data_IF_501349333115
#
_entry.id   IF_501349333115
#
_cell.length_a   1.000
_cell.length_b   1.000
_cell.length_c   1.000
_cell.angle_alpha   90.00
_cell.angle_beta   90.00
_cell.angle_gamma   90.00
#
_symmetry.space_group_name_H-M   'P 1'
#
loop_
_entity.id
_entity.type
_entity.pdbx_description
1 polymer ?
#
# COMPACT_ATOMS: atom_id res chain seq x y z
N UNK A 1 15.31 -9.91 6.71
CA UNK A 1 15.20 -9.06 5.49
C UNK A 1 15.27 -7.80 5.89
N UNK A 2 15.77 -6.76 4.96
CA UNK A 2 15.22 -5.50 4.68
C UNK A 2 14.73 -5.31 3.99
N UNK A 3 13.47 -4.65 3.56
CA UNK A 3 13.03 -4.04 2.57
C UNK A 3 12.47 -2.67 2.26
N UNK A 4 12.45 -2.03 1.33
CA UNK A 4 11.56 -0.71 0.93
C UNK A 4 10.11 -0.58 0.89
N UNK A 5 9.10 0.42 1.66
CA UNK A 5 8.12 0.40 1.56
C UNK A 5 7.68 1.56 0.64
N UNK A 6 7.02 1.42 -0.75
CA UNK A 6 6.23 2.38 -1.49
C UNK A 6 5.07 2.40 -1.17
N UNK A 7 4.71 4.18 -0.95
CA UNK A 7 3.56 4.29 -0.85
C UNK A 7 3.08 5.28 -1.82
N UNK A 8 2.12 4.54 -2.51
CA UNK A 8 1.55 5.48 -3.79
C UNK A 8 0.26 6.16 -3.19
N UNK A 9 0.06 7.51 -3.05
CA UNK A 9 -0.81 8.50 -2.57
C UNK A 9 -1.33 9.43 -3.78
N UNK A 10 -2.66 9.47 -4.20
CA UNK A 10 -3.27 10.45 -4.71
C UNK A 10 -3.62 11.82 -4.00
N UNK A 11 -3.63 12.95 -4.92
CA UNK A 11 -4.10 13.99 -4.07
C UNK A 11 -4.87 14.18 -2.95
N UNK A 12 -4.77 14.75 -1.87
CA UNK A 12 -5.33 14.15 -0.57
C UNK A 12 -7.47 14.70 -0.88
N UNK A 13 -6.88 15.97 -2.15
CA UNK A 13 -8.80 16.27 -2.25
C UNK A 13 -9.06 15.11 -3.50
N UNK A 14 -8.34 14.89 -4.14
CA UNK A 14 -8.85 13.49 -5.22
C UNK A 14 -9.15 12.34 -4.89
N UNK A 15 -8.70 11.88 -3.72
CA UNK A 15 -9.16 10.49 -3.55
C UNK A 15 -10.40 10.38 -2.59
N UNK A 16 -10.86 9.23 -2.61
CA UNK A 16 -12.15 8.65 -2.07
C UNK A 16 -13.11 9.15 -2.44
N UNK A 17 -12.87 9.35 -4.03
CA UNK A 17 -14.10 10.54 -4.85
C UNK A 17 -15.75 9.50 -4.81
N UNK A 18 -15.57 8.13 -4.68
CA UNK A 18 -16.87 6.97 -4.21
C UNK A 18 -17.56 7.85 -3.01
N UNK A 19 -16.92 8.33 -2.16
CA UNK A 19 -17.43 8.17 -0.85
C UNK A 19 -18.33 9.85 -1.36
N UNK A 20 -18.25 10.60 -1.92
CA UNK A 20 -18.66 12.02 -2.27
C UNK A 20 -20.06 12.44 -2.03
N UNK A 21 -20.97 11.56 -1.77
CA UNK A 21 -22.26 11.32 -1.66
C UNK A 21 -22.61 11.17 0.48
N UNK A 22 -21.37 11.15 0.56
CA UNK A 22 -21.43 10.46 2.27
C UNK A 22 -20.26 11.69 3.09
N UNK A 23 -19.78 12.01 2.39
CA UNK A 23 -18.81 13.00 2.86
C UNK A 23 -18.37 14.35 1.98
N UNK A 24 -17.79 15.30 2.52
CA UNK A 24 -17.83 16.42 1.77
C UNK A 24 -16.13 16.68 1.25
N UNK A 25 -15.57 17.35 0.56
CA UNK A 25 -14.42 17.33 0.12
C UNK A 25 -13.38 17.67 1.06
N UNK A 26 -13.51 18.37 2.61
CA UNK A 26 -13.10 18.24 3.02
C UNK A 26 -12.73 17.64 4.22
N UNK A 27 -13.74 16.62 4.58
CA UNK A 27 -14.42 15.67 5.41
C UNK A 27 -13.23 13.97 4.51
N UNK A 28 -12.97 14.21 3.23
CA UNK A 28 -12.54 13.47 2.34
C UNK A 28 -10.82 13.55 2.40
N UNK A 29 -10.48 14.72 2.36
CA UNK A 29 -8.81 14.95 2.42
C UNK A 29 -8.66 15.18 3.63
N UNK A 30 -9.32 15.25 4.81
CA UNK A 30 -9.05 14.98 6.31
C UNK A 30 -8.53 13.22 6.34
N UNK A 31 -10.06 12.02 5.70
CA UNK A 31 -9.46 11.31 6.04
C UNK A 31 -8.57 10.29 5.31
N UNK A 32 -8.25 11.20 3.77
CA UNK A 32 -6.95 10.61 3.31
C UNK A 32 -5.85 10.98 4.19
N UNK A 33 -5.89 11.94 4.78
CA UNK A 33 -5.01 12.45 5.52
C UNK A 33 -4.24 11.32 6.57
N UNK A 34 -5.23 11.57 7.39
CA UNK A 34 -5.44 10.10 8.68
C UNK A 34 -4.77 8.98 8.50
N UNK A 35 -5.36 8.24 7.53
CA UNK A 35 -4.79 7.14 6.32
C UNK A 35 -3.66 7.32 6.61
N UNK A 36 -2.86 8.01 5.93
CA UNK A 36 -1.95 7.98 5.06
C UNK A 36 -0.77 8.42 6.30
N UNK A 37 -1.05 9.00 7.21
CA UNK A 37 -0.46 9.05 8.88
C UNK A 37 -0.61 7.79 9.58
N UNK A 38 -1.61 7.17 9.30
CA UNK A 38 -1.80 5.96 9.90
C UNK A 38 -0.84 4.53 9.46
N UNK A 39 -0.82 4.71 8.18
CA UNK A 39 0.06 3.76 7.99
C UNK A 39 1.61 4.35 8.17
N UNK A 40 2.18 5.72 7.99
CA UNK A 40 3.65 5.93 8.04
C UNK A 40 3.91 5.72 9.29
N UNK A 41 3.32 5.78 10.18
CA UNK A 41 3.09 5.77 11.63
C UNK A 41 3.51 3.69 12.01
N UNK A 42 2.19 2.88 11.36
CA UNK A 42 2.40 1.81 11.24
C UNK A 42 4.05 1.27 10.75
N UNK A 43 4.75 1.99 9.88
CA UNK A 43 5.94 1.47 9.19
C UNK A 43 7.10 2.18 10.13
N UNK A 44 6.90 3.41 10.72
CA UNK A 44 8.64 4.02 10.80
C UNK A 44 8.79 2.96 12.09
N UNK A 45 8.50 2.10 12.75
CA UNK A 45 8.58 1.91 13.97
C UNK A 45 9.26 -0.15 13.59
N UNK A 46 9.52 -0.36 12.26
CA UNK A 46 9.70 -1.68 11.76
C UNK A 46 11.21 -2.03 11.31
N UNK A 47 11.86 -2.44 12.29
CA UNK A 47 13.49 -2.39 11.67
C UNK A 47 13.44 -3.28 10.29
N UNK A 48 12.15 -3.93 9.90
CA UNK A 48 11.98 -5.05 8.66
C UNK A 48 12.34 -3.49 7.28
N UNK A 49 11.46 -2.46 7.84
CA UNK A 49 11.66 -1.87 6.40
C UNK A 49 12.60 -0.22 7.01
N UNK A 50 13.77 -0.51 5.93
CA UNK A 50 14.84 0.22 5.90
C UNK A 50 14.31 1.61 5.82
N UNK A 51 13.68 1.62 4.44
CA UNK A 51 12.89 3.34 4.23
C UNK A 51 11.48 3.05 3.48
N UNK A 52 10.68 4.13 4.09
CA UNK A 52 9.58 4.10 3.23
C UNK A 52 9.69 5.66 2.20
N UNK A 53 9.00 4.97 0.87
CA UNK A 53 9.24 5.93 -0.26
C UNK A 53 7.44 6.55 -0.56
N UNK A 54 7.16 7.78 -0.09
CA UNK A 54 5.90 7.99 -0.71
C UNK A 54 6.47 8.60 -1.92
N UNK A 55 5.20 8.29 -2.90
CA UNK A 55 5.32 8.74 -4.39
C UNK A 55 3.64 9.76 -4.85
N UNK A 56 3.86 11.11 -4.85
CA UNK A 56 2.84 11.80 -5.00
C UNK A 56 2.80 13.11 -5.47
N UNK A 57 1.90 13.60 -5.97
CA UNK A 57 1.83 14.99 -7.38
C UNK A 57 1.91 15.86 -6.15
N UNK A 58 0.93 15.49 -4.57
CA UNK A 58 0.70 16.55 -4.03
C UNK A 58 1.65 16.78 -3.01
N UNK A 59 1.58 18.20 -2.73
CA UNK A 59 2.76 18.53 -2.08
C UNK A 59 2.63 18.91 -0.73
N UNK A 60 1.48 18.98 0.06
CA UNK A 60 0.92 18.31 0.84
C UNK A 60 1.13 17.12 1.62
N UNK A 61 0.84 16.23 0.93
CA UNK A 61 1.38 14.64 1.02
C UNK A 61 2.78 14.51 1.54
N UNK A 62 3.26 14.71 0.30
CA UNK A 62 5.44 14.78 0.47
C UNK A 62 5.21 15.73 1.97
N UNK A 63 4.45 16.84 2.49
CA UNK A 63 5.12 17.22 3.66
C UNK A 63 4.79 16.26 4.74
N UNK A 64 3.36 15.96 4.57
CA UNK A 64 3.24 14.90 5.88
C UNK A 64 4.50 13.83 5.29
N UNK A 65 4.48 13.02 4.90
CA UNK A 65 5.89 12.09 4.46
C UNK A 65 6.91 12.47 4.57
N UNK A 66 7.59 13.46 4.86
CA UNK A 66 8.45 13.83 5.38
C UNK A 66 8.74 13.92 6.94
N UNK A 67 7.42 14.27 7.69
CA UNK A 67 7.32 14.64 8.97
C UNK A 67 7.20 13.25 9.48
N UNK A 68 7.39 12.30 9.11
CA UNK A 68 7.11 10.92 9.35
C UNK A 68 8.65 10.38 9.10
N UNK A 69 9.52 10.87 9.20
CA UNK A 69 11.24 10.49 8.11
C UNK A 69 10.84 10.14 6.96
N UNK A 70 9.40 9.60 6.11
CA UNK A 70 9.33 9.05 4.94
C UNK A 70 10.47 9.87 3.55
N UNK A 71 11.40 9.17 2.79
CA UNK A 71 11.45 9.64 1.57
C UNK A 71 10.34 10.07 1.01
N UNK A 72 10.56 10.62 -0.50
CA UNK A 72 9.31 11.37 -1.15
C UNK A 72 9.72 11.71 -2.42
N UNK A 73 9.31 10.96 -3.38
CA UNK A 73 9.11 11.33 -5.19
C UNK A 73 8.05 12.04 -5.45
N UNK A 74 8.07 13.02 -6.07
CA UNK A 74 6.96 13.85 -6.71
C UNK A 74 6.83 12.91 -7.98
N UNK A 75 5.53 12.82 -8.52
CA UNK A 75 5.04 12.19 -9.96
C UNK A 75 4.82 13.31 -10.48
N UNK A 76 5.48 13.11 -11.60
CA UNK A 76 5.29 14.25 -12.88
C UNK A 76 4.71 13.61 -14.00
N UNK A 77 4.26 14.18 -15.00
CA UNK A 77 3.40 13.65 -16.33
C UNK A 77 2.13 13.13 -15.84
N UNK A 78 1.67 12.59 -16.69
CA UNK A 78 -0.08 12.01 -16.88
C UNK A 78 0.25 11.10 -15.37
N UNK A 79 -0.77 11.42 -15.33
CA UNK A 79 -1.03 9.72 -13.90
C UNK A 79 -1.29 8.83 -13.95
N UNK A 80 -0.46 7.96 -13.42
CA UNK A 80 -0.22 6.58 -13.98
C UNK A 80 0.50 5.97 -12.83
N UNK A 81 -0.68 4.83 -11.88
CA UNK A 81 0.15 4.48 -11.09
C UNK A 81 1.10 3.32 -10.76
N UNK A 82 1.44 2.42 -12.19
CA UNK A 82 1.90 1.13 -12.12
C UNK A 82 3.29 1.77 -12.73
N UNK A 83 3.46 3.14 -13.61
CA UNK A 83 4.55 3.94 -13.96
C UNK A 83 4.84 4.96 -12.92
N UNK A 84 4.04 5.32 -11.78
CA UNK A 84 4.49 5.56 -10.72
C UNK A 84 5.66 4.94 -9.97
N UNK A 85 5.02 3.89 -9.54
CA UNK A 85 5.64 2.47 -9.02
C UNK A 85 6.99 1.58 -9.42
N UNK A 86 6.63 1.75 -11.02
CA UNK A 86 8.11 1.51 -11.38
C UNK A 86 8.92 2.47 -11.40
N UNK A 87 8.69 3.90 -11.40
CA UNK A 87 10.11 4.48 -11.04
C UNK A 87 10.74 4.48 -10.03
N UNK A 88 9.51 4.47 -8.80
CA UNK A 88 9.79 4.19 -7.30
C UNK A 88 10.21 2.86 -6.90
N UNK A 89 10.68 2.06 -7.91
CA UNK A 89 11.04 0.84 -7.56
C UNK A 89 12.49 1.08 -7.94
N UNK A 90 12.86 1.76 -9.24
CA UNK A 90 13.80 2.32 -9.65
C UNK A 90 14.91 2.98 -8.42
N UNK A 91 14.24 3.99 -7.92
CA UNK A 91 15.27 4.47 -6.46
C UNK A 91 15.42 3.98 -5.69
N UNK A 92 14.74 2.99 -5.07
CA UNK A 92 14.89 1.46 -3.99
C UNK A 92 15.69 1.09 -4.38
N UNK A 93 16.05 0.27 -5.64
CA UNK A 93 16.88 -0.34 -6.45
C UNK A 93 18.80 0.11 -6.20
N UNK A 94 18.67 1.59 -6.46
CA UNK A 94 19.95 2.20 -6.36
C UNK A 94 20.31 2.27 -4.92
N UNK A 95 19.90 1.81 -3.94
CA UNK A 95 20.11 1.81 -2.74
C UNK A 95 20.11 0.32 -2.46
N UNK A 96 20.56 -0.69 -3.28
CA UNK A 96 20.77 -2.34 -3.28
C UNK A 96 19.27 -3.13 -2.28
N UNK A 97 18.28 -2.77 -2.23
CA UNK A 97 17.62 -2.81 -1.52
C UNK A 97 17.19 -4.52 -1.89
N UNK A 98 16.78 -5.59 -0.99
CA UNK A 98 16.58 -6.96 -1.39
C UNK A 98 15.32 -7.31 -2.27
N UNK A 99 14.12 -6.12 -1.70
CA UNK A 99 12.40 -6.41 -1.92
C UNK A 99 12.07 -5.10 -1.96
N UNK A 100 10.92 -4.79 -2.30
CA UNK A 100 10.05 -3.63 -2.15
C UNK A 100 8.64 -4.15 -1.90
N UNK A 101 7.50 -3.40 -0.91
CA UNK A 101 6.50 -3.69 -0.50
C UNK A 101 6.05 -2.49 -0.88
N UNK A 102 4.96 -3.03 -2.33
CA UNK A 102 3.49 -1.83 -2.32
C UNK A 102 2.86 -1.80 -1.60
N UNK A 103 2.41 -0.75 -0.70
CA UNK A 103 1.19 -0.40 -0.07
C UNK A 103 0.59 1.19 -0.15
N UNK A 104 -0.71 0.87 -0.63
CA UNK A 104 -1.32 1.96 -0.74
C UNK A 104 -1.82 2.27 0.64
N UNK A 105 -2.21 3.65 1.16
CA UNK A 105 -3.12 4.18 2.17
C UNK A 105 -4.42 4.16 2.35
N UNK A 106 -5.04 3.52 1.79
CA UNK A 106 -6.41 3.10 2.05
C UNK A 106 -6.58 1.88 2.68
N UNK A 107 -6.06 1.76 3.55
CA UNK A 107 -5.93 0.11 4.71
C UNK A 107 -6.36 0.96 6.30
N UNK A 108 -7.48 0.61 6.25
CA UNK A 108 -7.40 1.75 7.78
C UNK A 108 -7.33 1.06 9.34
N UNK A 109 -7.42 -0.44 8.83
CA UNK A 109 -7.14 -1.65 9.55
C UNK A 109 -6.03 -2.43 9.76
N UNK A 110 -4.98 -1.72 8.90
CA UNK A 110 -3.34 -2.10 8.80
C UNK A 110 -2.83 -2.29 10.39
N UNK A 111 -2.04 -2.93 10.70
CA UNK A 111 -1.55 -3.63 11.61
C UNK A 111 0.14 -3.60 11.53
N UNK A 112 0.86 -3.52 12.32
CA UNK A 112 2.47 -3.92 12.76
C UNK A 112 2.43 -5.67 12.30
N UNK A 113 1.89 -6.39 12.71
CA UNK A 113 2.10 -7.64 13.00
C UNK A 113 1.52 -8.18 11.15
N UNK A 114 0.50 -7.59 10.75
CA UNK A 114 0.29 -7.51 8.93
C UNK A 114 1.47 -7.48 8.54
N UNK A 115 2.56 -6.39 8.43
CA UNK A 115 3.68 -5.67 7.64
C UNK A 115 4.93 -6.92 7.83
N UNK A 116 4.61 -7.48 9.42
CA UNK A 116 5.89 -8.59 9.81
C UNK A 116 5.42 -9.78 8.65
N UNK A 117 3.99 -10.15 8.66
CA UNK A 117 3.71 -11.23 8.04
C UNK A 117 4.03 -11.59 6.84
N UNK A 118 3.79 -10.45 5.82
CA UNK A 118 4.31 -10.27 4.55
C UNK A 118 5.52 -10.56 4.45
N UNK A 119 6.53 -9.80 5.53
CA UNK A 119 7.93 -10.26 4.99
C UNK A 119 8.62 -11.51 5.14
N UNK A 120 7.77 -11.88 6.89
CA UNK A 120 8.33 -13.52 6.88
C UNK A 120 7.82 -14.29 5.63
N UNK A 121 6.41 -14.32 4.81
CA UNK A 121 6.44 -15.17 3.96
C UNK A 121 6.95 -14.77 2.53
N UNK A 122 8.15 -13.96 2.84
CA UNK A 122 8.89 -13.34 1.67
C UNK A 122 10.51 -13.87 2.31
N UNK A 123 10.36 -14.77 2.83
CA UNK A 123 11.78 -15.76 3.06
C UNK A 123 12.07 -16.46 2.07
N UNK A 124 13.32 -16.37 1.42
CA UNK A 124 13.66 -17.36 0.47
C UNK A 124 13.36 -16.71 -1.23
N UNK A 125 13.58 -15.21 -1.51
CA UNK A 125 13.87 -15.34 -3.13
C UNK A 125 14.04 -16.28 -4.00
N UNK A 126 13.53 -15.92 -5.38
CA UNK A 126 12.48 -15.29 -5.95
C UNK A 126 11.42 -15.61 -5.01
N UNK A 127 10.32 -14.49 -4.50
CA UNK A 127 9.45 -14.73 -4.23
C UNK A 127 7.99 -13.38 -4.41
N UNK A 128 7.31 -13.64 -4.22
CA UNK A 128 5.74 -12.43 -4.54
C UNK A 128 5.35 -13.32 -3.46
N UNK A 129 4.71 -12.17 -2.77
CA UNK A 129 3.60 -12.19 -1.64
C UNK A 129 2.97 -10.95 -1.80
N UNK A 130 1.24 -11.42 -2.06
CA UNK A 130 0.11 -10.57 -2.30
C UNK A 130 -0.47 -10.90 -1.33
N UNK A 131 -1.15 -9.73 -0.79
CA UNK A 131 -2.67 -9.51 0.18
C UNK A 131 -3.40 -8.79 -0.79
N UNK A 132 -4.59 -9.72 -0.99
CA UNK A 132 -5.79 -9.76 -2.12
C UNK A 132 -6.63 -8.73 -1.07
N UNK A 133 -7.86 -7.52 -1.56
CA UNK A 133 -8.81 -7.00 -1.06
C UNK A 133 -9.95 -8.65 -0.72
N UNK A 134 -10.62 -8.10 -0.14
CA UNK A 134 -11.77 -9.13 0.47
C UNK A 134 -12.48 -9.73 -0.55
N UNK A 135 -12.14 -9.21 -1.82
CA UNK A 135 -13.48 -9.75 -2.81
C UNK A 135 -12.18 -10.73 -4.39
N UNK A 136 -11.17 -10.79 -3.75
CA UNK A 136 -10.00 -11.54 -4.63
C UNK A 136 -9.99 -10.70 -5.98
N UNK A 137 -10.21 -9.31 -5.94
CA UNK A 137 -10.13 -8.78 -7.48
C UNK A 137 -9.01 -7.77 -7.07
N UNK A 138 -8.78 -6.99 -6.49
CA UNK A 138 -7.38 -5.95 -6.08
C UNK A 138 -6.16 -6.32 -5.17
N UNK A 139 -5.40 -6.04 -5.38
CA UNK A 139 -4.26 -6.54 -4.89
C UNK A 139 -4.10 -5.02 -3.65
N UNK A 140 -3.77 -5.61 -2.47
CA UNK A 140 -3.87 -4.21 -1.30
C UNK A 140 -2.74 -4.26 -1.17
N UNK A 141 -1.83 -5.77 -0.55
CA UNK A 141 -0.10 -5.31 -0.80
C UNK A 141 0.09 -6.02 -1.23
N UNK A 142 1.45 -5.46 -2.54
CA UNK A 142 2.33 -6.24 -2.89
C UNK A 142 4.04 -6.47 -2.41
N UNK A 143 4.39 -7.34 -1.94
CA UNK A 143 5.78 -7.30 -1.81
C UNK A 143 6.40 -8.23 -2.76
N UNK A 144 7.58 -7.58 -3.27
CA UNK A 144 8.32 -8.46 -4.48
C UNK A 144 9.79 -8.71 -3.94
N UNK A 145 10.49 -10.09 -4.03
CA UNK A 145 11.40 -10.20 -3.99
C UNK A 145 12.20 -10.97 -4.62
N UNK A 146 13.65 -10.75 -5.76
CA UNK A 146 14.37 -9.29 -5.28
C UNK A 146 13.80 -8.29 -6.16
N UNK A 147 13.54 -6.88 -5.64
CA UNK A 147 12.71 -5.96 -6.37
C UNK A 147 13.09 -6.26 -7.91
N UNK A 148 11.83 -5.51 -8.81
CA UNK A 148 11.41 -5.77 -9.78
C UNK A 148 11.57 -7.15 -10.74
N UNK A 149 10.93 -8.11 -9.81
CA UNK A 149 11.06 -9.08 -10.76
C UNK A 149 10.22 -9.51 -11.49
N UNK A 150 8.43 -8.95 -10.90
CA UNK A 150 7.15 -8.36 -12.00
C UNK A 150 7.59 -7.82 -12.24
N UNK A 151 6.68 -6.94 -13.55
CA UNK A 151 5.98 -5.36 -13.51
C UNK A 151 4.71 -5.28 -12.76
N UNK A 152 4.36 -4.14 -12.02
CA UNK A 152 3.31 -4.03 -11.60
C UNK A 152 1.68 -4.01 -12.77
N UNK A 153 0.91 -3.92 -12.15
CA UNK A 153 -0.23 -4.22 -13.26
C UNK A 153 -1.60 -3.89 -12.06
N UNK A 154 -1.38 -2.83 -11.00
CA UNK A 154 -2.70 -2.26 -10.66
C UNK A 154 -3.65 -2.20 -11.63
N UNK A 155 -4.86 -2.20 -11.23
CA UNK A 155 -5.68 -1.97 -11.74
C UNK A 155 -7.34 -2.71 -11.28
N UNK A 156 -7.96 -2.86 -12.47
CA UNK A 156 -9.35 -3.81 -12.49
C UNK A 156 -8.71 -5.65 -12.51
N UNK A 157 -9.17 -6.45 -11.59
CA UNK A 157 -8.52 -7.77 -11.66
C UNK A 157 -7.05 -7.38 -11.31
N UNK A 158 -6.80 -6.44 -10.61
CA UNK A 158 -5.13 -7.01 -10.35
C UNK A 158 -4.29 -7.89 -9.38
N UNK A 159 -5.42 -8.20 -9.05
CA UNK A 159 -4.94 -9.59 -8.24
C UNK A 159 -4.54 -10.55 -9.05
N UNK A 160 -5.60 -11.02 -10.00
CA UNK A 160 -5.19 -12.60 -10.77
C UNK A 160 -3.97 -11.76 -11.98
N UNK A 161 -4.04 -10.81 -12.49
CA UNK A 161 -3.10 -10.15 -13.06
C UNK A 161 -1.84 -9.96 -12.35
N UNK A 162 -1.32 -10.01 -11.11
CA UNK A 162 -0.21 -10.34 -10.58
C UNK A 162 0.12 -11.70 -10.38
N UNK A 163 -0.82 -12.40 -9.81
CA UNK A 163 -0.94 -13.79 -9.81
C UNK A 163 0.12 -14.78 -11.35
N UNK A 164 -0.52 -14.28 -12.09
CA UNK A 164 -0.34 -14.65 -13.57
C UNK A 164 0.87 -14.06 -13.85
N UNK A 165 1.59 -12.85 -13.67
CA UNK A 165 3.04 -12.38 -13.89
C UNK A 165 3.72 -13.15 -12.91
N UNK A 166 3.30 -13.69 -11.52
CA UNK A 166 4.19 -14.60 -10.81
C UNK A 166 4.22 -15.64 -11.56
N UNK A 167 3.80 -16.18 -11.74
CA UNK A 167 3.84 -17.83 -12.59
C UNK A 167 4.62 -17.63 -13.72
N UNK A 168 4.21 -16.63 -14.36
CA UNK A 168 5.32 -16.14 -15.83
C UNK A 168 7.19 -16.15 -15.39
N UNK A 169 6.87 -15.62 -14.39
CA UNK A 169 8.23 -15.16 -13.55
C UNK A 169 9.01 -16.77 -13.25
N UNK A 170 8.28 -17.36 -13.22
CA UNK A 170 8.72 -18.61 -12.44
C UNK A 170 8.88 -18.76 -10.89
N UNK A 171 8.30 -17.70 -10.37
CA UNK A 171 8.62 -17.15 -8.89
C UNK A 171 7.69 -17.88 -7.90
N UNK A 172 7.89 -18.07 -6.74
CA UNK A 172 7.14 -18.47 -5.79
C UNK A 172 6.25 -17.54 -5.61
N UNK A 173 5.06 -17.94 -5.21
CA UNK A 173 3.71 -16.77 -5.02
C UNK A 173 3.11 -17.77 -3.61
N UNK A 174 2.97 -16.57 -3.33
CA UNK A 174 2.04 -16.35 -1.50
C UNK A 174 1.18 -15.52 -1.81
N UNK A 175 -0.17 -16.16 -0.88
CA UNK A 175 -1.27 -15.48 -0.64
C UNK A 175 -1.50 -15.14 0.28
N UNK A 176 -1.94 -14.19 1.23
CA UNK A 176 -1.58 -13.71 2.72
C UNK A 176 -3.49 -12.83 2.55
N UNK A 177 -3.91 -14.00 2.98
CA UNK A 177 -5.77 -13.78 3.18
C UNK A 177 -5.57 -13.24 4.36
N UNK A 178 -5.95 -11.70 5.52
CA UNK A 178 -5.31 -11.14 6.72
C UNK A 178 -6.80 -9.78 6.19
N UNK A 179 -7.74 -10.15 7.28
CA UNK A 179 -9.21 -9.16 7.47
C UNK A 179 -8.73 -8.01 7.36
N UNK A 180 -7.63 -7.26 8.42
CA UNK A 180 -6.79 -6.38 8.29
C UNK A 180 -6.45 -5.34 6.56
N UNK A 181 -5.68 -6.35 5.95
CA UNK A 181 -5.27 -6.32 4.53
C UNK A 181 -6.46 -6.47 3.21
N UNK A 182 -7.30 -7.02 3.95
CA UNK A 182 -8.68 -7.55 3.10
C UNK A 182 -9.66 -5.95 2.91
N UNK A 183 -9.74 -5.38 3.84
CA UNK A 183 -10.78 -4.25 3.93
C UNK A 183 -9.97 -3.01 3.41
N UNK A 184 -9.97 -2.75 2.43
CA UNK A 184 -9.59 -1.10 1.78
C UNK A 184 -11.08 -0.26 2.05
N UNK A 185 -10.69 1.24 2.48
CA UNK A 185 -11.81 1.98 2.75
C UNK A 185 -12.28 3.13 1.33
N UNK A 186 -13.18 2.20 0.67
CA UNK A 186 -13.21 2.56 -0.54
C UNK A 186 -14.82 3.29 -1.09
N UNK A 187 -15.90 2.72 -0.12
CA UNK A 187 -17.31 2.83 -0.51
C UNK A 187 -18.00 3.27 0.97
N UNK A 188 -19.01 3.55 0.88
CA UNK A 188 -19.60 3.81 1.89
C UNK A 188 -19.99 2.40 3.22
N UNK A 189 -20.11 1.80 2.70
CA UNK A 189 -20.26 0.43 3.00
C UNK A 189 -19.10 0.26 4.03
N UNK A 190 -18.04 0.70 3.66
CA UNK A 190 -16.46 0.28 4.05
C UNK A 190 -16.60 1.18 5.60
N UNK A 191 -17.00 2.32 5.14
CA UNK A 191 -16.72 3.41 6.10
C UNK A 191 -17.88 3.15 7.64
N UNK A 192 -18.70 2.44 7.10
CA UNK A 192 -19.84 1.78 8.29
C UNK A 192 -18.99 0.40 9.17
N UNK A 193 -18.56 -0.44 8.24
CA UNK A 193 -18.02 -1.21 8.67
C UNK A 193 -16.96 -1.02 9.68
N UNK A 194 -15.89 -0.36 9.10
CA UNK A 194 -14.93 0.43 10.24
C UNK A 194 -15.39 0.76 11.04
N UNK A 195 -16.16 1.86 11.36
CA UNK A 195 -16.92 2.25 12.30
C UNK A 195 -16.96 1.49 13.49
N UNK A 196 -18.06 0.47 13.10
CA UNK A 196 -18.27 -1.02 13.61
C UNK A 196 -17.51 -1.79 14.12
N UNK A 197 -16.25 -1.99 13.67
CA UNK A 197 -14.81 -2.40 14.36
C UNK A 197 -14.49 -1.49 15.13
N UNK A 198 -14.04 -0.47 14.90
CA UNK A 198 -13.15 0.23 15.93
C UNK A 198 -14.04 0.04 17.23
N UNK A 199 -15.83 0.40 17.45
CA UNK A 199 -16.49 0.79 18.53
C UNK A 199 -16.67 -1.18 19.31
N UNK A 200 -16.35 -2.19 18.56
CA UNK A 200 -16.27 -3.50 19.24
C UNK A 200 -15.06 -3.37 19.79
N UNK A 201 -14.32 -3.38 19.44
CA UNK A 201 -12.57 -2.84 20.02
C UNK A 201 -12.52 -2.06 21.18
N UNK A 202 -13.27 -1.02 21.38
CA UNK A 202 -13.28 -0.38 22.79
C UNK A 202 -14.27 -0.86 23.91
N UNK A 203 -15.14 -1.97 23.30
CA UNK A 203 -16.03 -2.45 24.21
C UNK A 203 -15.60 -3.55 25.15
N UNK A 204 -14.47 -4.05 24.55
CA UNK A 204 -13.66 -5.32 24.85
C UNK A 204 -12.41 -4.07 25.78
#
# INVERSE_FOLDING_TARGET
>A
MTIWAIIPVKPLRSGKSRLAGTLSEDERAELNRTLLQHTLKTLSDLKEVEHVLVVSRDPQVLTVARMYGARTVREDGQPHLNTALKRATVVAQVYATRGVLVLPVDLPLISREDILTLIERAADPPVVVIAPDRHEKGTNALLISPSGLIEYDFGEDSFQHHCQRVKEAGARLEIVNLPSLGLDLDLPEDLELVRKLEMTKIAE
#
